data_IF_039500237870
#
_entry.id   IF_039500237870
#
_cell.length_a   1.000
_cell.length_b   1.000
_cell.length_c   1.000
_cell.angle_alpha   90.00
_cell.angle_beta   90.00
_cell.angle_gamma   90.00
#
_symmetry.space_group_name_H-M   'P 1'
#
loop_
_entity.id
_entity.type
_entity.pdbx_description
1 polymer ?
#
# COMPACT_ATOMS: atom_id res chain seq x y z
N UNK A 1 -29.01 -33.20 47.89
CA UNK A 1 -28.14 -32.52 46.73
C UNK A 1 -28.64 -31.13 46.72
N UNK A 2 -28.45 -30.13 46.55
CA UNK A 2 -29.22 -29.04 46.20
C UNK A 2 -28.05 -28.47 44.62
N UNK A 3 -28.97 -28.26 43.91
CA UNK A 3 -28.34 -28.35 42.33
C UNK A 3 -28.36 -27.13 42.48
N UNK A 4 -27.30 -26.75 42.57
CA UNK A 4 -26.98 -25.10 42.09
C UNK A 4 -26.67 -25.14 40.63
N UNK A 5 -27.51 -24.78 40.01
CA UNK A 5 -27.66 -24.18 38.66
C UNK A 5 -27.17 -22.77 38.34
N UNK A 6 -25.73 -22.88 37.73
CA UNK A 6 -25.40 -22.06 37.87
C UNK A 6 -25.50 -21.05 36.52
N UNK A 7 -25.64 -19.87 36.22
CA UNK A 7 -25.92 -19.12 34.83
C UNK A 7 -24.48 -19.10 34.37
N UNK A 8 -24.00 -19.09 32.79
CA UNK A 8 -23.10 -18.88 32.39
C UNK A 8 -22.15 -17.14 32.54
N UNK A 9 -21.20 -17.27 32.95
CA UNK A 9 -20.66 -15.71 33.20
C UNK A 9 -20.50 -14.92 31.22
N UNK A 10 -20.48 -14.29 31.10
CA UNK A 10 -20.33 -13.31 29.78
C UNK A 10 -19.62 -12.89 29.79
N UNK A 11 -18.22 -12.94 28.83
CA UNK A 11 -17.27 -11.69 29.09
C UNK A 11 -17.71 -11.37 27.94
N UNK A 12 -17.80 -9.96 27.37
CA UNK A 12 -17.70 -8.72 26.32
C UNK A 12 -16.65 -8.40 26.27
N UNK A 13 -15.97 -8.38 24.77
CA UNK A 13 -14.93 -7.56 24.33
C UNK A 13 -15.08 -6.67 23.02
N UNK A 14 -14.89 -5.53 23.41
CA UNK A 14 -15.54 -4.29 22.56
C UNK A 14 -14.05 -3.38 21.94
N UNK A 15 -13.97 -3.60 21.09
CA UNK A 15 -13.05 -2.78 20.50
C UNK A 15 -13.77 -1.56 19.08
N UNK A 16 -13.23 -0.70 18.63
CA UNK A 16 -13.38 0.28 17.81
C UNK A 16 -12.11 -0.33 16.75
N UNK A 17 -12.57 -0.48 15.67
CA UNK A 17 -11.97 -0.40 14.38
C UNK A 17 -11.26 0.72 14.16
N UNK A 18 -12.12 1.63 13.85
CA UNK A 18 -11.71 3.02 13.46
C UNK A 18 -10.63 3.30 14.18
N UNK A 19 -10.73 3.02 15.76
CA UNK A 19 -9.24 3.72 16.87
C UNK A 19 -8.10 3.11 16.58
N UNK A 20 -8.40 1.16 16.76
CA UNK A 20 -7.17 0.56 15.85
C UNK A 20 -6.29 1.18 14.65
N UNK A 21 -7.22 1.33 13.42
CA UNK A 21 -6.95 1.44 12.06
C UNK A 21 -6.10 3.05 12.46
N UNK A 22 -6.49 3.90 13.10
CA UNK A 22 -6.04 5.19 13.26
C UNK A 22 -4.82 4.88 13.86
N UNK A 23 -4.68 4.42 15.03
CA UNK A 23 -3.47 4.02 15.53
C UNK A 23 -1.84 3.29 14.78
N UNK A 24 -2.49 2.41 13.50
CA UNK A 24 -1.81 1.51 12.85
C UNK A 24 -1.33 2.31 11.77
N UNK A 25 -1.92 3.39 11.81
CA UNK A 25 -1.53 4.58 10.72
C UNK A 25 -0.14 5.33 11.44
N UNK A 26 -0.43 5.87 12.80
CA UNK A 26 0.21 6.52 13.34
C UNK A 26 1.46 5.80 13.59
N UNK A 27 1.54 4.59 14.04
CA UNK A 27 2.79 3.81 14.30
C UNK A 27 3.31 3.36 12.96
N UNK A 28 2.77 3.46 12.15
CA UNK A 28 3.39 2.89 10.57
C UNK A 28 4.33 4.07 10.04
N UNK A 29 3.60 5.18 10.81
CA UNK A 29 4.44 6.92 9.96
C UNK A 29 6.15 6.89 10.41
N UNK A 30 6.98 6.65 9.31
CA UNK A 30 8.23 6.91 9.34
C UNK A 30 8.63 7.66 8.36
N UNK A 31 9.19 9.31 9.29
CA UNK A 31 9.51 10.24 8.45
C UNK A 31 11.39 9.26 8.04
N UNK A 32 11.47 8.69 6.55
CA UNK A 32 12.54 7.97 5.71
C UNK A 32 13.48 9.76 5.58
N UNK A 33 14.45 10.18 6.61
CA UNK A 33 15.77 10.50 5.78
C UNK A 33 16.65 10.39 4.69
N UNK A 34 16.68 10.95 3.87
CA UNK A 34 17.20 10.29 2.66
C UNK A 34 19.01 10.15 2.56
N UNK A 35 19.45 9.23 2.40
CA UNK A 35 20.86 8.70 2.56
C UNK A 35 21.79 9.02 1.69
N UNK A 36 21.85 10.63 1.30
CA UNK A 36 22.37 10.97 0.29
C UNK A 36 23.80 11.82 0.91
N UNK A 37 24.72 11.16 1.21
CA UNK A 37 26.53 11.65 1.58
C UNK A 37 26.65 12.88 0.32
N UNK A 38 25.87 13.53 -0.10
CA UNK A 38 26.05 14.65 -1.08
C UNK A 38 26.27 15.81 -0.94
N UNK A 39 27.57 16.45 -0.42
CA UNK A 39 27.07 17.97 0.08
C UNK A 39 26.73 18.84 -1.00
N UNK A 40 25.79 19.60 -0.39
CA UNK A 40 25.38 21.10 -1.25
C UNK A 40 24.02 20.54 -2.18
N UNK A 41 22.89 20.65 -1.95
CA UNK A 41 22.25 21.86 -2.19
C UNK A 41 20.78 21.10 -1.33
N UNK A 42 20.40 22.67 -0.72
CA UNK A 42 18.77 23.25 -0.69
C UNK A 42 17.26 21.82 -0.47
N UNK A 43 17.19 21.77 0.35
CA UNK A 43 15.75 21.28 0.64
C UNK A 43 15.96 19.85 0.45
N UNK A 44 16.22 18.86 1.39
CA UNK A 44 15.95 17.72 1.40
C UNK A 44 14.41 17.50 1.87
N UNK A 45 14.01 16.60 0.62
CA UNK A 45 12.55 16.59 0.53
C UNK A 45 12.44 15.25 1.72
N UNK A 46 12.09 15.69 3.05
CA UNK A 46 11.30 14.42 4.00
C UNK A 46 10.51 13.40 2.95
N UNK A 47 10.46 12.44 2.81
CA UNK A 47 9.53 11.11 2.22
C UNK A 47 8.89 10.71 3.22
N UNK A 48 7.53 10.92 2.95
CA UNK A 48 6.77 10.17 4.09
C UNK A 48 6.49 8.91 3.67
N UNK A 49 6.46 8.11 4.67
CA UNK A 49 6.50 6.63 4.11
C UNK A 49 5.34 5.91 5.27
N UNK A 50 4.53 5.06 4.93
CA UNK A 50 3.59 4.23 6.18
C UNK A 50 4.10 3.22 5.88
N UNK A 51 4.82 2.53 7.06
CA UNK A 51 5.24 1.32 7.27
C UNK A 51 4.21 0.41 7.86
N UNK A 52 3.26 -0.09 6.85
CA UNK A 52 2.43 -0.44 7.26
C UNK A 52 2.94 -2.30 7.81
N UNK A 53 2.06 -3.35 8.26
CA UNK A 53 2.51 -4.62 8.45
C UNK A 53 1.78 -5.23 7.10
N UNK A 54 2.37 -6.30 6.13
CA UNK A 54 1.96 -6.84 4.47
C UNK A 54 0.35 -7.28 4.71
N UNK A 55 0.38 -7.53 6.18
CA UNK A 55 -1.34 -8.31 5.91
C UNK A 55 -2.32 -7.36 6.04
N UNK A 56 -2.15 -5.83 6.51
CA UNK A 56 -2.82 -4.49 6.60
C UNK A 56 -3.03 -3.77 5.53
N UNK A 57 -1.80 -3.95 5.10
CA UNK A 57 -1.38 -2.70 3.90
C UNK A 57 -2.86 -2.51 2.74
N UNK A 58 -3.30 -1.29 2.19
CA UNK A 58 -4.21 -1.54 1.28
C UNK A 58 -4.03 -1.97 0.04
N UNK A 59 -2.84 -2.26 -0.44
CA UNK A 59 -2.09 -2.63 -1.54
C UNK A 59 -0.88 -3.59 -1.39
N UNK A 60 -0.60 -4.46 -1.92
CA UNK A 60 0.53 -5.58 -1.81
C UNK A 60 1.41 -5.12 -2.83
N UNK A 61 0.18 -4.33 -3.77
CA UNK A 61 1.50 -4.89 -5.00
C UNK A 61 1.54 -3.46 -6.01
N UNK A 62 1.75 -2.65 -6.45
CA UNK A 62 1.95 -1.41 -7.19
C UNK A 62 2.24 -1.55 -8.73
N UNK A 63 1.85 -1.35 -9.89
CA UNK A 63 1.63 -1.94 -11.11
C UNK A 63 1.88 -0.33 -12.19
N UNK A 64 3.19 -0.40 -12.64
CA UNK A 64 3.44 1.15 -13.04
C UNK A 64 4.20 0.89 -14.85
N UNK A 65 4.15 1.83 -15.20
CA UNK A 65 4.80 1.61 -16.54
C UNK A 65 5.66 2.92 -16.76
N UNK A 66 6.93 2.75 -16.78
CA UNK A 66 8.03 3.92 -16.63
C UNK A 66 7.47 4.40 -18.39
N UNK A 67 7.65 6.02 -18.25
CA UNK A 67 7.50 6.73 -19.23
C UNK A 67 8.48 6.43 -20.02
N UNK A 68 9.98 6.17 -19.67
CA UNK A 68 11.24 5.97 -20.82
C UNK A 68 11.11 4.66 -21.36
N UNK A 69 9.41 3.78 -21.67
CA UNK A 69 9.65 2.49 -22.37
C UNK A 69 8.69 2.90 -23.67
N UNK A 70 8.03 4.22 -23.75
CA UNK A 70 7.04 4.76 -24.56
C UNK A 70 7.24 5.83 -26.05
N UNK A 71 8.16 5.44 -26.57
CA UNK A 71 8.40 6.20 -27.78
C UNK A 71 7.62 5.67 -28.80
N UNK A 72 7.20 4.30 -28.58
CA UNK A 72 6.03 4.00 -30.03
C UNK A 72 4.27 3.59 -29.32
N UNK A 73 3.47 4.29 -29.86
CA UNK A 73 2.46 3.91 -29.18
C UNK A 73 1.48 2.12 -29.36
N UNK A 74 2.08 1.23 -30.14
CA UNK A 74 2.34 -0.03 -30.30
C UNK A 74 2.39 -0.66 -29.29
N UNK A 75 3.78 -0.09 -28.68
CA UNK A 75 4.33 -0.92 -27.36
C UNK A 75 3.35 -0.41 -26.05
N UNK A 76 3.78 0.72 -26.24
CA UNK A 76 2.56 0.93 -24.98
C UNK A 76 1.22 0.51 -24.97
N UNK A 77 0.23 0.30 -26.14
CA UNK A 77 -0.68 -0.85 -25.96
C UNK A 77 -0.38 -1.80 -25.64
N UNK A 78 0.64 -2.48 -25.69
CA UNK A 78 1.31 -3.83 -25.28
C UNK A 78 1.50 -4.02 -24.26
N UNK A 79 1.99 -2.40 -23.59
CA UNK A 79 2.18 -2.75 -21.95
C UNK A 79 0.86 -2.83 -21.27
N UNK A 80 0.32 -1.84 -21.88
CA UNK A 80 -1.23 -2.17 -20.99
C UNK A 80 -2.01 -3.24 -20.83
N UNK A 81 -1.97 -4.03 -21.99
CA UNK A 81 -2.44 -5.12 -22.35
C UNK A 81 -1.74 -6.10 -20.98
N UNK A 82 -0.28 -6.11 -20.79
CA UNK A 82 0.42 -6.96 -20.24
C UNK A 82 0.14 -6.32 -19.13
N UNK A 83 0.01 -5.02 -18.50
CA UNK A 83 -0.47 -4.84 -17.22
C UNK A 83 -1.94 -5.35 -16.90
N UNK A 84 -2.84 -5.36 -17.48
CA UNK A 84 -3.82 -5.68 -17.28
C UNK A 84 -4.06 -7.32 -16.92
N UNK A 85 -3.18 -7.64 -17.61
CA UNK A 85 -3.40 -9.42 -17.02
C UNK A 85 -3.21 -9.81 -15.71
N UNK A 86 -1.83 -8.99 -15.53
CA UNK A 86 -0.91 -9.06 -14.28
C UNK A 86 -1.64 -8.51 -13.20
N UNK A 87 -2.73 -7.83 -13.80
CA UNK A 87 -3.72 -7.16 -12.65
C UNK A 87 -4.61 -8.16 -12.32
N UNK A 88 -5.09 -9.17 -13.69
CA UNK A 88 -5.73 -10.24 -13.42
C UNK A 88 -5.57 -11.47 -12.45
N UNK A 89 -4.05 -12.16 -12.98
CA UNK A 89 -3.32 -12.90 -12.47
C UNK A 89 -3.12 -12.88 -10.71
N UNK A 90 -2.96 -11.36 -9.85
CA UNK A 90 -3.03 -11.45 -8.83
C UNK A 90 -3.98 -10.87 -8.03
N UNK A 91 -5.35 -10.48 -8.52
CA UNK A 91 -6.42 -10.88 -8.06
C UNK A 91 -6.99 -12.29 -8.06
N UNK A 92 -6.94 -13.27 -9.24
CA UNK A 92 -7.27 -14.10 -8.97
C UNK A 92 -6.47 -15.06 -7.87
N UNK A 93 -5.44 -14.66 -7.41
CA UNK A 93 -4.14 -15.36 -6.13
C UNK A 93 -4.97 -14.57 -4.73
N UNK A 94 -6.41 -13.45 -4.74
CA UNK A 94 -6.67 -13.01 -3.32
C UNK A 94 -4.78 -11.58 -3.16
N UNK A 95 -4.58 -11.05 -4.27
CA UNK A 95 -3.41 -10.33 -3.74
C UNK A 95 -3.82 -8.86 -4.28
N UNK A 96 -3.83 -7.62 -3.56
CA UNK A 96 -4.67 -6.60 -3.55
C UNK A 96 -3.51 -5.62 -4.45
N UNK A 97 -3.94 -5.04 -5.40
CA UNK A 97 -3.08 -4.08 -6.52
C UNK A 97 -3.57 -2.67 -6.84
N UNK A 98 -2.66 -1.87 -6.67
CA UNK A 98 -3.24 -0.55 -7.10
C UNK A 98 -2.03 -0.32 -8.43
N UNK A 99 -3.45 0.23 -10.02
CA UNK A 99 -2.28 -0.12 -11.07
C UNK A 99 -2.18 1.70 -11.68
N UNK A 100 -1.44 2.00 -11.96
CA UNK A 100 -1.66 3.61 -12.02
C UNK A 100 -0.82 3.37 -13.58
N UNK A 101 -0.50 2.10 -14.43
CA UNK A 101 -0.17 2.19 -15.53
C UNK A 101 -1.08 3.12 -16.31
N UNK A 102 -2.33 3.26 -16.43
CA UNK A 102 -3.25 3.89 -16.80
C UNK A 102 -2.78 5.46 -16.97
N UNK A 103 -2.31 6.19 -15.64
CA UNK A 103 -2.43 7.44 -15.43
C UNK A 103 -0.64 8.20 -15.26
N UNK A 104 -0.24 8.61 -16.84
CA UNK A 104 0.83 9.23 -17.02
C UNK A 104 1.30 10.59 -16.17
N UNK A 105 2.15 9.55 -15.48
CA UNK A 105 3.13 10.68 -14.41
C UNK A 105 4.81 9.75 -14.41
N UNK A 106 5.44 10.38 -14.45
CA UNK A 106 7.07 10.25 -13.88
C UNK A 106 6.82 9.08 -12.98
N UNK A 107 8.04 8.66 -12.66
CA UNK A 107 8.19 7.49 -11.69
C UNK A 107 8.35 7.85 -10.35
N UNK A 108 8.44 8.92 -10.27
CA UNK A 108 8.85 9.50 -8.80
C UNK A 108 7.77 9.98 -8.33
N UNK A 109 6.76 10.85 -9.46
CA UNK A 109 5.12 10.73 -8.91
C UNK A 109 4.78 9.98 -8.22
N UNK A 110 5.00 8.33 -8.81
CA UNK A 110 4.17 7.42 -8.73
C UNK A 110 4.51 6.59 -7.05
N UNK A 111 6.04 6.86 -6.54
CA UNK A 111 6.62 6.84 -5.62
C UNK A 111 6.59 7.44 -4.52
N UNK A 112 5.68 8.73 -4.94
CA UNK A 112 5.72 9.67 -3.98
C UNK A 112 4.13 10.00 -3.69
N UNK A 113 3.14 9.30 -3.92
CA UNK A 113 1.53 9.27 -4.14
C UNK A 113 0.99 8.52 -2.71
#
# INVERSE_FOLDING_TARGET
VANSTCLPHCIECSSSLEAATATWLVDSFYNRQPLSSAKKQDRLKTNMVLQLHPLITPYQVAIVISSSSTEDLSTLASLHHVCHQLQEGFHKAGITVFNTALHGSTLEAHLKR
#
